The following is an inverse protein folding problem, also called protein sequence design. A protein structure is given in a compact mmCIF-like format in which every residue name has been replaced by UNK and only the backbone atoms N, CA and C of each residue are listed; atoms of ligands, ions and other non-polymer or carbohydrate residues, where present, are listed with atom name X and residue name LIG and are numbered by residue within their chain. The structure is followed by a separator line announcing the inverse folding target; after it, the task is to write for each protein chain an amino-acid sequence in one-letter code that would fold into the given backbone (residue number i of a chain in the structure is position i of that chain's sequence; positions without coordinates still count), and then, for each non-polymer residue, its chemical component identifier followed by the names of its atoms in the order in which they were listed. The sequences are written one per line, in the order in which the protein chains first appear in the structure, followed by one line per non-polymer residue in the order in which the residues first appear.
data_IF_467704750450
#
_entry.id   IF_467704750450
#
_cell.length_a   1.000
_cell.length_b   1.000
_cell.length_c   1.000
_cell.angle_alpha   90.00
_cell.angle_beta   90.00
_cell.angle_gamma   90.00
#
_symmetry.space_group_name_H-M   'P 1'
#
loop_
_entity.id
_entity.type
_entity.pdbx_description
1 polymer ?
#
# COMPACT_ATOMS: atom_id res chain seq x y z
N UNK A 1 10.04 -17.44 12.04
CA UNK A 1 9.56 -16.10 11.86
C UNK A 1 10.03 -14.94 12.13
N UNK A 2 11.20 -15.20 13.32
CA UNK A 2 11.95 -13.96 14.17
C UNK A 2 13.32 -14.03 12.92
N UNK A 3 13.35 -15.44 12.91
CA UNK A 3 14.87 -15.79 11.98
C UNK A 3 14.61 -14.88 10.34
N UNK A 4 13.63 -15.11 9.58
CA UNK A 4 12.88 -14.89 8.52
C UNK A 4 12.44 -13.34 8.59
N UNK A 5 12.31 -12.79 9.57
CA UNK A 5 12.04 -11.31 10.11
C UNK A 5 13.47 -10.72 9.73
N UNK A 6 14.23 -11.24 10.79
CA UNK A 6 15.77 -10.55 10.86
C UNK A 6 16.29 -10.40 9.04
N UNK A 7 16.38 -11.73 8.75
CA UNK A 7 16.64 -11.76 7.59
C UNK A 7 16.29 -10.96 6.33
N UNK A 8 15.33 -10.34 6.61
CA UNK A 8 14.10 -9.40 5.83
C UNK A 8 14.79 -7.89 6.26
N UNK A 9 14.70 -7.41 7.62
CA UNK A 9 15.61 -6.56 7.92
C UNK A 9 16.82 -6.24 7.24
N UNK A 10 18.21 -7.20 7.45
CA UNK A 10 19.34 -7.36 6.82
C UNK A 10 18.75 -6.92 5.04
N UNK A 11 17.93 -7.77 4.14
CA UNK A 11 17.79 -7.39 3.12
C UNK A 11 17.51 -6.13 2.71
N UNK A 12 16.44 -5.41 3.27
CA UNK A 12 15.77 -4.18 3.12
C UNK A 12 17.32 -2.68 3.61
N UNK A 13 17.74 -3.24 4.35
CA UNK A 13 18.78 -2.20 4.89
C UNK A 13 19.68 -2.03 4.04
N UNK A 14 20.11 -3.30 3.40
CA UNK A 14 21.21 -3.90 2.39
C UNK A 14 20.66 -3.06 1.31
N UNK A 15 19.80 -3.27 0.51
CA UNK A 15 19.40 -3.19 -0.92
C UNK A 15 18.12 -1.69 -0.70
N UNK A 16 18.44 -0.56 0.08
CA UNK A 16 17.50 0.68 -0.37
C UNK A 16 17.55 1.11 -1.16
N UNK A 17 18.74 1.19 -2.13
CA UNK A 17 18.80 1.86 -3.18
C UNK A 17 18.44 1.43 -4.72
N UNK A 18 19.01 -0.26 -4.36
CA UNK A 18 17.90 -0.82 -5.81
C UNK A 18 16.53 -0.90 -5.75
N UNK A 19 16.55 -1.12 -4.34
CA UNK A 19 14.48 -1.79 -4.46
C UNK A 19 13.64 0.09 -4.49
N UNK A 20 14.47 0.77 -4.34
CA UNK A 20 13.75 1.84 -4.72
C UNK A 20 13.94 2.17 -6.39
N UNK A 21 14.94 1.58 -6.85
CA UNK A 21 14.87 1.88 -8.52
C UNK A 21 14.44 0.83 -9.38
N UNK A 22 13.92 -0.24 -8.47
CA UNK A 22 12.71 -1.39 -8.79
C UNK A 22 11.46 -0.55 -9.07
N UNK A 23 11.28 -0.03 -8.03
CA UNK A 23 9.50 0.30 -7.39
C UNK A 23 9.52 1.48 -8.89
N UNK A 24 9.71 2.30 -9.21
CA UNK A 24 9.47 3.39 -9.97
C UNK A 24 10.25 3.28 -11.36
N UNK A 25 11.36 2.35 -11.61
CA UNK A 25 12.06 2.71 -13.06
C UNK A 25 12.43 1.33 -13.59
N UNK A 26 11.73 0.25 -13.29
CA UNK A 26 11.77 -1.07 -13.90
C UNK A 26 12.76 -0.50 -15.35
N UNK A 27 12.27 -0.12 -16.13
CA UNK A 27 12.92 -0.13 -17.74
C UNK A 27 13.52 0.36 -17.94
N UNK A 28 13.81 1.60 -17.15
CA UNK A 28 15.06 1.91 -17.17
C UNK A 28 16.46 1.49 -16.68
N UNK A 29 16.17 0.91 -15.44
CA UNK A 29 17.05 -0.13 -15.02
C UNK A 29 17.66 -1.20 -15.70
N UNK A 30 17.06 -1.84 -16.64
CA UNK A 30 17.29 -3.02 -17.52
C UNK A 30 18.21 -2.37 -18.40
N UNK A 31 18.08 -1.06 -19.07
CA UNK A 31 18.83 -0.51 -19.83
C UNK A 31 20.51 -0.28 -19.52
N UNK A 32 20.39 0.09 -17.93
CA UNK A 32 21.35 0.74 -17.32
C UNK A 32 22.39 -0.59 -16.88
N UNK A 33 22.34 -2.08 -17.26
CA UNK A 33 22.99 -2.80 -16.91
C UNK A 33 23.01 -3.73 -15.48
N UNK A 34 21.91 -3.19 -14.70
CA UNK A 34 21.64 -4.00 -13.32
C UNK A 34 20.74 -5.27 -13.75
N UNK A 35 20.95 -6.23 -12.60
CA UNK A 35 20.37 -7.39 -12.97
C UNK A 35 18.88 -7.37 -12.70
N UNK A 36 17.98 -6.52 -12.95
CA UNK A 36 16.85 -6.74 -12.52
C UNK A 36 16.23 -7.86 -11.84
N UNK A 37 16.66 -8.78 -13.14
CA UNK A 37 15.86 -10.45 -12.97
C UNK A 37 16.19 -11.22 -11.59
N UNK A 38 17.38 -10.79 -11.17
CA UNK A 38 17.96 -11.32 -9.83
C UNK A 38 17.63 -10.71 -8.75
N UNK A 39 17.55 -9.21 -8.77
CA UNK A 39 16.79 -8.64 -7.67
C UNK A 39 15.48 -9.28 -7.52
N UNK A 40 14.29 -9.20 -8.52
CA UNK A 40 12.83 -9.51 -8.63
C UNK A 40 12.71 -11.32 -8.19
N UNK A 41 13.78 -11.68 -9.02
CA UNK A 41 13.72 -13.30 -8.05
C UNK A 41 14.06 -13.87 -6.14
N UNK A 42 15.13 -12.52 -6.10
CA UNK A 42 15.59 -12.89 -4.37
C UNK A 42 14.62 -12.17 -4.04
N UNK A 43 13.52 -10.99 -4.18
CA UNK A 43 12.52 -10.88 -3.45
C UNK A 43 11.52 -11.66 -3.62
N UNK A 44 11.21 -12.48 -4.52
CA UNK A 44 10.17 -13.28 -4.35
C UNK A 44 10.32 -14.40 -4.05
N UNK A 45 11.87 -14.90 -3.81
CA UNK A 45 12.08 -15.63 -2.87
C UNK A 45 11.64 -15.75 -1.07
N UNK A 46 12.39 -14.41 -0.83
CA UNK A 46 12.06 -13.42 -0.01
C UNK A 46 10.57 -13.32 0.77
N UNK A 47 9.86 -12.76 -0.18
CA UNK A 47 8.49 -12.55 0.24
C UNK A 47 7.39 -14.13 0.05
N UNK A 48 7.97 -14.95 -0.87
CA UNK A 48 7.37 -16.06 -0.49
C UNK A 48 7.82 -17.57 0.86
N UNK A 49 9.32 -16.88 1.28
CA UNK A 49 9.66 -17.49 3.01
C UNK A 49 8.96 -16.69 3.59
N UNK A 50 8.26 -15.17 3.62
CA UNK A 50 7.76 -14.97 4.80
C UNK A 50 6.14 -15.47 4.64
N UNK A 51 5.36 -15.78 3.44
CA UNK A 51 4.39 -15.97 3.18
C UNK A 51 4.21 -17.46 4.04
N UNK A 52 5.14 -18.39 3.55
CA UNK A 52 5.02 -19.86 4.40
C UNK A 52 5.17 -19.86 5.71
N UNK A 53 6.03 -19.18 6.27
CA UNK A 53 6.33 -18.65 7.34
C UNK A 53 5.10 -18.22 8.50
N UNK A 54 4.08 -17.48 7.48
CA UNK A 54 2.80 -16.43 8.30
C UNK A 54 1.94 -17.84 8.10
N UNK A 55 2.13 -18.83 7.17
CA UNK A 55 0.20 -19.30 6.60
C UNK A 55 -0.48 -19.66 7.66
N UNK A 56 0.71 -20.62 8.17
CA UNK A 56 0.34 -21.82 9.57
C UNK A 56 -0.19 -21.19 10.67
N UNK A 57 0.04 -19.72 11.00
CA UNK A 57 -0.32 -18.93 11.96
C UNK A 57 -2.23 -18.73 11.84
N UNK A 58 -1.91 -18.14 11.01
CA UNK A 58 -2.82 -16.86 10.40
C UNK A 58 -3.94 -17.38 8.95
N UNK A 59 -3.28 -18.22 8.33
CA UNK A 59 -4.60 -19.20 7.42
C UNK A 59 -4.15 -18.47 6.10
N UNK A 60 -4.46 -19.30 4.85
CA UNK A 60 -4.34 -18.59 3.55
C UNK A 60 -5.13 -17.05 3.42
N UNK A 61 -6.03 -17.34 3.50
CA UNK A 61 -7.32 -16.44 3.37
C UNK A 61 -6.57 -14.99 3.78
N UNK A 62 -6.49 -14.69 5.11
CA UNK A 62 -5.85 -13.69 5.78
C UNK A 62 -4.60 -12.96 5.49
N UNK A 63 -3.35 -14.36 4.97
CA UNK A 63 -2.30 -13.70 4.39
C UNK A 63 -2.48 -12.81 2.52
N UNK A 64 -3.46 -13.50 1.72
CA UNK A 64 -3.18 -12.68 0.88
C UNK A 64 -3.91 -11.38 1.08
N UNK A 65 -5.43 -11.10 1.69
CA UNK A 65 -5.69 -9.71 2.71
C UNK A 65 -4.78 -9.40 2.93
N UNK A 66 -4.28 -8.91 3.88
CA UNK A 66 -2.93 -8.74 4.41
C UNK A 66 -1.90 -8.12 3.46
N UNK A 67 -1.32 -9.17 2.31
CA UNK A 67 -0.48 -8.48 1.08
C UNK A 67 -1.03 -7.54 0.29
N UNK A 68 -2.43 -7.49 0.04
CA UNK A 68 -2.69 -6.72 -1.23
C UNK A 68 -3.62 -5.37 -0.08
N UNK A 69 -4.61 -5.78 0.75
CA UNK A 69 -5.09 -4.68 0.96
C UNK A 69 -4.45 -3.38 1.67
N UNK A 70 -3.44 -3.23 2.58
CA UNK A 70 -2.62 -2.28 2.97
C UNK A 70 -1.82 -1.46 2.21
N UNK A 71 -0.98 -2.49 0.94
CA UNK A 71 -0.42 -2.07 0.08
C UNK A 71 -1.20 -1.16 -1.06
N UNK A 72 -2.39 -1.93 -1.13
CA UNK A 72 -3.27 -0.84 -1.94
C UNK A 72 -3.83 0.55 -1.17
N UNK A 73 -4.17 0.70 -0.12
CA UNK A 73 -4.37 1.65 0.53
C UNK A 73 -3.02 2.97 0.83
N UNK A 74 -2.10 2.15 0.85
CA UNK A 74 -1.02 2.87 0.97
C UNK A 74 -0.21 3.22 -0.31
N UNK A 75 -0.19 2.85 -1.37
CA UNK A 75 -0.01 3.09 -2.65
C UNK A 75 -1.34 4.53 -3.52
N UNK A 76 -2.52 4.71 -2.49
CA UNK A 76 -3.22 5.48 -2.59
C UNK A 76 -3.30 6.83 -1.44
N UNK A 77 -2.19 6.64 -0.78
CA UNK A 77 -2.27 7.75 -0.18
C UNK A 77 -0.47 8.13 -0.11
N UNK A 78 0.00 7.68 -0.35
CA UNK A 78 1.62 7.87 -0.36
C UNK A 78 2.20 8.72 -1.59
N UNK A 79 2.72 9.65 -1.07
CA UNK A 79 3.85 10.58 -2.16
C UNK A 79 4.94 9.75 -3.05
N UNK A 80 5.28 9.13 -1.88
CA UNK A 80 7.16 8.18 -2.28
C UNK A 80 6.91 7.09 -1.45
N UNK A 81 7.59 6.03 -2.28
CA UNK A 81 8.18 4.71 -2.17
C UNK A 81 8.35 4.55 0.14
N UNK A 82 9.20 5.38 0.06
CA UNK A 82 9.28 5.12 1.73
C UNK A 82 8.03 5.86 2.50
N UNK A 83 7.40 6.63 1.96
CA UNK A 83 5.37 6.81 3.09
C UNK A 83 5.09 5.72 2.52
N UNK A 84 4.96 5.14 1.29
CA UNK A 84 4.12 4.22 0.96
C UNK A 84 4.54 2.78 2.09
N UNK A 85 5.37 2.43 1.83
CA UNK A 85 6.12 1.36 2.96
C UNK A 85 5.66 1.65 4.48
N UNK A 86 5.89 2.53 4.86
CA UNK A 86 5.20 3.25 6.17
C UNK A 86 3.89 3.11 6.41
N UNK A 87 3.53 3.64 5.64
CA UNK A 87 1.84 3.57 5.55
C UNK A 87 1.03 2.28 5.55
N UNK A 88 2.11 1.52 4.54
CA UNK A 88 1.26 0.01 4.82
C UNK A 88 1.77 -0.66 5.94
N UNK A 89 2.60 -0.65 6.52
CA UNK A 89 2.43 -1.20 7.81
C UNK A 89 1.83 -0.86 9.38
N UNK A 90 1.43 0.58 9.21
CA UNK A 90 0.87 1.52 10.25
C UNK A 90 -0.59 0.96 9.86
N UNK A 91 -0.99 0.47 8.43
CA UNK A 91 -2.83 0.58 8.27
C UNK A 91 -2.41 -1.15 8.53
N UNK A 92 -1.83 -1.54 7.88
CA UNK A 92 -1.68 -3.34 8.10
C UNK A 92 -1.59 -3.61 9.96
N UNK A 93 -0.98 -2.93 10.87
CA UNK A 93 -1.14 -3.64 12.12
C UNK A 93 -2.20 -2.32 12.91
N UNK A 94 -2.58 -1.52 12.41
CA UNK A 94 -4.02 -1.07 12.90
C UNK A 94 -5.03 -2.03 12.25
N UNK A 95 -5.17 -2.35 11.26
CA UNK A 95 -6.21 -3.12 10.90
C UNK A 95 -6.22 -4.47 11.26
N UNK A 96 -4.96 -5.55 11.54
CA UNK A 96 -4.89 -6.62 12.69
C UNK A 96 -5.54 -5.87 13.82
N UNK A 97 -5.07 -5.33 14.88
CA UNK A 97 -5.42 -5.10 15.60
C UNK A 97 -6.94 -4.57 16.05
N UNK A 98 -7.64 -3.61 15.14
CA UNK A 98 -9.01 -3.64 15.26
C UNK A 98 -9.92 -4.79 15.02
N UNK A 99 -8.93 -5.66 13.97
CA UNK A 99 -9.87 -6.54 13.25
C UNK A 99 -9.84 -7.88 14.08
N UNK A 100 -8.76 -8.09 15.36
CA UNK A 100 -8.42 -9.06 16.24
C UNK A 100 -9.66 -8.58 17.64
N UNK A 101 -9.72 -7.16 17.76
CA UNK A 101 -10.46 -6.64 19.01
C UNK A 101 -12.15 -7.05 18.33
N UNK A 102 -11.93 -6.71 17.07
CA UNK A 102 -13.75 -7.07 16.98
C UNK A 102 -14.31 -8.59 16.78
N UNK A 103 -12.79 -8.98 16.30
CA UNK A 103 -13.16 -10.67 16.56
C UNK A 103 -13.26 -11.26 17.88
N UNK A 104 -12.79 -10.86 18.65
CA UNK A 104 -12.97 -11.28 20.41
C UNK A 104 -14.54 -10.87 21.01
N UNK A 105 -15.25 -9.61 20.24
CA UNK A 105 -16.60 -9.37 20.68
C UNK A 105 -17.45 -10.15 20.17
N UNK A 106 -17.43 -10.33 18.91
CA UNK A 106 -17.86 -11.32 17.64
C UNK A 106 -17.83 -12.14 17.64
N UNK A 107 -17.23 -13.08 18.17
CA UNK A 107 -17.02 -14.58 17.93
C UNK A 107 -16.50 -15.08 16.94
N UNK A 108 -16.26 -14.36 16.10
CA UNK A 108 -16.09 -15.14 14.94
C UNK A 108 -14.67 -14.78 14.15
N UNK A 109 -14.37 -16.01 13.32
CA UNK A 109 -13.13 -16.25 13.13
C UNK A 109 -12.13 -14.86 12.58
N UNK A 110 -11.01 -14.83 13.46
CA UNK A 110 -10.50 -13.73 13.19
C UNK A 110 -9.93 -13.31 11.98
N UNK A 111 -9.45 -14.82 11.28
CA UNK A 111 -9.07 -14.47 9.82
C UNK A 111 -9.65 -13.63 8.67
N UNK A 112 -11.19 -14.21 8.76
CA UNK A 112 -12.08 -13.37 8.04
C UNK A 112 -12.46 -12.16 8.20
N UNK A 113 -12.62 -11.73 9.83
CA UNK A 113 -13.19 -10.67 10.63
C UNK A 113 -11.69 -9.27 10.11
N UNK A 114 -10.58 -9.59 10.28
CA UNK A 114 -9.47 -9.01 10.07
C UNK A 114 -9.55 -8.24 8.20
N UNK A 115 -9.70 -9.56 7.42
CA UNK A 115 -9.70 -8.95 6.13
C UNK A 115 -10.85 -7.90 5.67
N UNK A 116 -11.82 -8.63 6.67
CA UNK A 116 -13.36 -7.88 6.52
C UNK A 116 -13.06 -6.01 6.83
N UNK A 117 -12.22 -5.84 7.67
CA UNK A 117 -12.05 -4.93 8.43
C UNK A 117 -10.97 -3.89 7.46
N UNK A 118 -9.72 -4.51 7.29
CA UNK A 118 -9.01 -4.11 6.20
C UNK A 118 -9.39 -3.71 4.94
N UNK A 119 -10.83 -4.53 4.19
CA UNK A 119 -11.19 -4.05 3.05
C UNK A 119 -12.18 -3.21 3.66
N UNK A 120 -12.88 -2.71 4.39
CA UNK A 120 -13.63 -1.67 4.80
C UNK A 120 -12.27 -0.26 5.04
N UNK A 121 -11.17 -0.79 5.87
CA UNK A 121 -10.34 0.85 5.47
C UNK A 121 -9.86 1.10 3.50
N UNK A 122 -9.99 -0.22 2.95
CA UNK A 122 -10.03 0.56 1.80
C UNK A 122 -11.12 1.22 0.91
N UNK A 123 -12.37 0.95 1.18
CA UNK A 123 -13.65 1.21 0.33
C UNK A 123 -13.51 2.71 1.50
N UNK A 124 -13.16 2.98 2.41
CA UNK A 124 -13.26 4.34 3.35
C UNK A 124 -12.37 4.91 2.41
N UNK A 125 -10.95 4.36 2.16
CA UNK A 125 -9.72 5.48 1.33
C UNK A 125 -10.09 6.24 0.32
N UNK A 126 -11.04 5.22 -0.81
CA UNK A 126 -11.27 5.32 -2.00
C UNK A 126 -12.58 6.47 -1.77
N UNK A 127 -13.53 6.39 -1.00
CA UNK A 127 -14.35 7.09 -0.93
C UNK A 127 -13.92 8.53 -0.80
N UNK A 128 -13.29 8.42 0.13
CA UNK A 128 -12.32 9.69 0.64
C UNK A 128 -11.43 10.80 -0.50
N UNK A 129 -10.63 9.84 -1.00
CA UNK A 129 -10.23 9.98 -2.21
C UNK A 129 -10.86 10.44 -3.32
N UNK A 130 -12.43 9.89 -3.80
CA UNK A 130 -13.23 10.03 -4.89
C UNK A 130 -14.06 11.59 -4.09
N UNK A 131 -14.42 11.54 -2.93
CA UNK A 131 -14.79 13.20 -2.54
C UNK A 131 -13.87 14.37 -2.30
N UNK A 132 -12.53 14.09 -2.47
CA UNK A 132 -11.35 15.02 -2.63
C UNK A 132 -11.50 15.42 -3.80
N UNK A 133 -10.71 14.43 -4.47
CA UNK A 133 -11.08 15.02 -6.05
C UNK A 133 -11.95 15.92 -6.81
N UNK A 134 -13.88 15.23 -6.42
CA UNK A 134 -14.90 15.83 -6.87
C UNK A 134 -14.94 17.12 -6.35
N UNK A 135 -14.27 17.51 -5.02
CA UNK A 135 -14.39 18.64 -4.59
C UNK A 135 -13.12 19.85 -5.11
N UNK A 136 -12.08 19.04 -5.89
CA UNK A 136 -11.18 19.74 -6.64
C UNK A 136 -11.84 20.28 -7.94
N UNK A 137 -12.27 19.40 -8.69
CA UNK A 137 -13.02 19.83 -9.85
C UNK A 137 -13.68 20.73 -10.19
N UNK A 138 -14.82 20.55 -8.91
CA UNK A 138 -15.57 21.89 -8.57
C UNK A 138 -14.50 23.12 -8.47
N UNK A 139 -13.73 23.31 -7.91
CA UNK A 139 -13.33 24.81 -7.10
C UNK A 139 -12.26 25.63 -8.52
N UNK A 140 -11.74 24.54 -9.48
CA UNK A 140 -11.17 24.45 -10.57
C UNK A 140 -11.95 25.19 -11.54
N UNK A 141 -13.05 24.66 -12.01
CA UNK A 141 -14.00 25.01 -12.90
C UNK A 141 -14.66 26.14 -12.14
N UNK A 142 -14.95 26.50 -10.59
CA UNK A 142 -15.22 27.74 -10.63
C UNK A 142 -14.28 29.19 -10.87
N UNK A 143 -13.11 28.86 -10.84
CA UNK A 143 -11.90 29.81 -10.62
C UNK A 143 -11.95 29.64 -12.06
N UNK A 144 -11.78 29.07 -13.05
CA UNK A 144 -11.72 29.67 -14.63
C UNK A 144 -12.89 29.84 -15.31
N UNK A 145 -14.29 29.72 -14.47
CA UNK A 145 -15.17 30.51 -15.11
C UNK A 145 -15.49 31.86 -14.62
N UNK A 146 -14.77 32.32 -13.64
CA UNK A 146 -14.43 33.60 -13.09
C UNK A 146 -13.55 34.57 -13.84
N UNK A 147 -12.43 33.79 -14.70
CA UNK A 147 -11.81 34.36 -14.89
C UNK A 147 -11.91 34.76 -16.29
N UNK A 148 -12.55 33.70 -17.00
CA UNK A 148 -13.53 33.94 -18.44
C UNK A 148 -14.72 35.14 -18.45
N UNK A 149 -15.04 35.40 -17.22
CA UNK A 149 -16.09 37.02 -17.02
C UNK A 149 -15.26 37.52 -16.94
N UNK A 150 -14.20 38.10 -16.33
CA UNK A 150 -13.14 39.36 -15.96
C UNK A 150 -12.54 39.83 -17.59
N UNK A 151 -12.18 38.89 -18.35
CA UNK A 151 -11.48 38.66 -19.87
C UNK A 151 -12.83 39.37 -20.46
N UNK A 152 -13.88 39.60 -20.27
CA UNK A 152 -15.13 40.32 -21.04
C UNK A 152 -15.13 41.97 -20.73
N UNK A 153 -15.17 42.39 -19.51
CA UNK A 153 -15.06 43.11 -18.91
C UNK A 153 -14.04 44.39 -19.24
N UNK A 154 -12.89 43.70 -19.22
CA UNK A 154 -11.60 44.35 -19.68
C UNK A 154 -11.26 44.87 -21.46
N UNK A 155 -12.19 44.48 -22.28
CA UNK A 155 -12.49 45.14 -23.85
C UNK A 155 -13.43 46.03 -23.92
#
# INVERSE_FOLDING_TARGET
IAVVAAVGIIFFVGLRRPLYNFAFDEETAAVSGMRVSLLSFLFAVFTGMTVAAAMPVVGVLLVSALIVLPASIALRMATGFLAAMGIAVVVGLSGVFSGLAASYYLNTPPGGTIALILLGFLIMAVIFQKLLRLQNRRLIQKINRNRSHKNYEEI
#
